data_IF_560301181735
#
_entry.id   IF_560301181735
#
_cell.length_a   1.000
_cell.length_b   1.000
_cell.length_c   1.000
_cell.angle_alpha   90.00
_cell.angle_beta   90.00
_cell.angle_gamma   90.00
#
_symmetry.space_group_name_H-M   'P 1'
#
loop_
_entity.id
_entity.type
_entity.pdbx_description
1 polymer ?
#
# COMPACT_ATOMS: atom_id res chain seq x y z
N UNK A 1 -11.22 5.24 -21.73
CA UNK A 1 -10.83 4.03 -22.91
C UNK A 1 -11.10 4.99 -24.41
N UNK A 2 -11.39 5.58 -25.15
CA UNK A 2 -11.26 6.11 -26.71
C UNK A 2 -9.67 6.48 -26.47
N UNK A 3 -9.39 7.24 -25.87
CA UNK A 3 -8.07 8.10 -25.46
C UNK A 3 -6.64 7.33 -25.39
N UNK A 4 -6.98 6.04 -25.32
CA UNK A 4 -6.17 5.07 -24.35
C UNK A 4 -5.52 4.30 -25.85
N UNK A 5 -6.53 3.83 -26.54
CA UNK A 5 -6.88 3.19 -27.37
C UNK A 5 -5.80 4.25 -28.96
N UNK A 6 -6.48 5.00 -28.84
CA UNK A 6 -5.69 5.79 -30.03
C UNK A 6 -4.15 6.56 -29.44
N UNK A 7 -3.82 6.43 -28.43
CA UNK A 7 -2.73 6.62 -28.18
C UNK A 7 -1.72 5.34 -28.16
N UNK A 8 -2.33 4.23 -28.47
CA UNK A 8 -1.19 2.99 -27.78
C UNK A 8 -1.27 2.54 -26.20
N UNK A 9 -1.66 3.27 -25.72
CA UNK A 9 -1.27 3.38 -24.42
C UNK A 9 -2.04 1.88 -23.50
N UNK A 10 -2.62 0.77 -24.29
CA UNK A 10 -3.44 -0.02 -23.60
C UNK A 10 -2.42 -0.83 -22.55
N UNK A 11 -1.39 -0.84 -23.04
CA UNK A 11 -0.77 -1.76 -22.27
C UNK A 11 0.18 -1.12 -20.80
N UNK A 12 0.20 0.16 -20.87
CA UNK A 12 0.45 0.93 -19.58
C UNK A 12 -0.90 0.90 -18.87
N UNK A 13 -1.93 1.19 -19.43
CA UNK A 13 -3.43 1.16 -18.59
C UNK A 13 -3.62 -0.33 -17.83
N UNK A 14 -3.30 -1.83 -18.60
CA UNK A 14 -3.48 -2.58 -17.87
C UNK A 14 -2.15 -2.97 -16.74
N UNK A 15 -0.52 -2.50 -17.06
CA UNK A 15 -0.06 -2.40 -15.73
C UNK A 15 -0.10 -1.73 -14.74
N UNK A 16 -0.80 -0.07 -14.88
CA UNK A 16 -1.14 0.36 -14.10
C UNK A 16 -2.28 0.04 -13.28
N UNK A 17 -3.19 -0.70 -13.81
CA UNK A 17 -4.24 -1.31 -13.07
C UNK A 17 -3.88 -2.33 -12.59
N UNK A 18 -3.13 -3.00 -13.32
CA UNK A 18 -2.82 -4.76 -12.76
C UNK A 18 -1.92 -4.13 -11.37
N UNK A 19 -1.14 -3.30 -10.91
CA UNK A 19 0.14 -2.82 -10.16
C UNK A 19 -0.76 -2.29 -8.57
N UNK A 20 -1.86 -1.44 -9.31
CA UNK A 20 -2.67 -0.65 -8.00
C UNK A 20 -3.15 -1.95 -7.32
N UNK A 21 -3.97 -2.66 -8.37
CA UNK A 21 -4.47 -4.06 -7.75
C UNK A 21 -3.59 -4.52 -6.60
N UNK A 22 -2.64 -5.08 -7.29
CA UNK A 22 -1.58 -6.12 -6.37
C UNK A 22 -1.74 -5.18 -4.80
N UNK A 23 -1.03 -3.86 -5.00
CA UNK A 23 -1.15 -3.09 -3.78
C UNK A 23 -1.75 -3.30 -2.78
N UNK A 24 -3.33 -3.19 -3.39
CA UNK A 24 -4.52 -2.90 -2.63
C UNK A 24 -4.78 -4.40 -1.95
N UNK A 25 -4.58 -5.11 -2.66
CA UNK A 25 -4.66 -7.04 -2.22
C UNK A 25 -3.37 -6.43 -1.31
N UNK A 26 -2.38 -6.15 -1.27
CA UNK A 26 -1.25 -7.12 -0.05
C UNK A 26 -1.72 -5.88 0.73
N UNK A 27 -2.26 -4.38 1.09
CA UNK A 27 -2.65 -3.90 2.06
C UNK A 27 -3.70 -4.86 2.68
N UNK A 28 -4.31 -4.88 2.38
CA UNK A 28 -5.80 -5.86 2.16
C UNK A 28 -5.34 -6.92 2.94
N UNK A 29 -4.37 -7.75 2.40
CA UNK A 29 -3.96 -8.44 3.37
C UNK A 29 -3.84 -8.45 4.87
N UNK A 30 -3.04 -7.55 5.30
CA UNK A 30 -2.10 -7.37 6.30
C UNK A 30 -3.13 -6.27 7.75
N UNK A 31 -4.54 -5.74 6.95
CA UNK A 31 -5.40 -5.32 7.45
C UNK A 31 -6.27 -6.48 8.26
N UNK A 32 -6.54 -6.66 6.94
CA UNK A 32 -7.57 -8.52 7.90
C UNK A 32 -6.77 -9.03 8.66
N UNK A 33 -5.76 -9.31 8.67
CA UNK A 33 -4.72 -9.38 10.36
C UNK A 33 -4.43 -8.81 11.46
N UNK A 34 -4.77 -7.35 11.31
CA UNK A 34 -4.54 -6.35 12.08
C UNK A 34 -5.50 -6.74 13.38
N UNK A 35 -5.25 -6.72 14.55
CA UNK A 35 -5.47 -6.58 16.31
C UNK A 35 -6.08 -5.13 16.25
N UNK A 36 -7.38 -4.99 17.18
CA UNK A 36 -8.02 -3.73 17.37
C UNK A 36 -8.47 -3.92 19.12
N UNK A 37 -7.56 -3.25 19.99
CA UNK A 37 -8.01 -3.14 21.36
C UNK A 37 -8.61 -1.81 21.82
N UNK A 38 -9.37 -1.34 22.66
CA UNK A 38 -9.84 -0.61 23.25
C UNK A 38 -9.05 -0.49 24.66
N UNK A 39 -8.12 1.09 24.70
CA UNK A 39 -7.29 1.12 25.72
C UNK A 39 -7.57 2.53 26.39
N UNK A 40 -7.09 2.77 27.02
CA UNK A 40 -7.45 4.67 27.83
C UNK A 40 -8.57 4.52 28.32
N UNK A 41 -9.04 3.44 29.33
CA UNK A 41 -10.13 3.35 29.98
C UNK A 41 -11.18 2.93 28.73
N UNK A 42 -10.92 2.84 27.81
CA UNK A 42 -12.24 2.90 27.08
C UNK A 42 -12.58 3.76 25.68
N UNK A 43 -11.94 4.61 26.37
CA UNK A 43 -12.08 5.98 25.07
C UNK A 43 -11.46 6.31 23.73
N UNK A 44 -10.15 5.43 23.34
CA UNK A 44 -9.35 5.15 22.12
C UNK A 44 -9.09 3.95 21.69
N UNK A 45 -9.43 3.67 20.17
CA UNK A 45 -8.84 1.71 19.29
C UNK A 45 -7.49 2.25 19.46
N UNK A 46 -7.33 1.28 19.76
CA UNK A 46 -5.49 1.11 19.25
C UNK A 46 -5.86 0.10 18.08
N UNK A 47 -5.21 -0.15 17.44
CA UNK A 47 -5.29 -1.18 16.03
C UNK A 47 -3.18 -1.30 15.61
N UNK A 48 -3.25 -2.27 15.36
CA UNK A 48 -1.78 -3.31 15.14
C UNK A 48 -1.97 -4.21 14.17
N UNK A 49 -0.85 -4.27 13.27
CA UNK A 49 -0.43 -5.14 12.65
C UNK A 49 1.05 -6.11 13.38
N UNK A 50 1.19 -7.23 14.12
CA UNK A 50 1.99 -7.74 14.81
C UNK A 50 3.04 -8.18 14.06
N UNK A 51 2.58 -8.85 12.72
CA UNK A 51 3.83 -8.50 11.41
C UNK A 51 4.66 -7.87 11.15
N UNK A 52 4.05 -6.84 11.24
CA UNK A 52 5.31 -5.38 10.85
C UNK A 52 5.31 -4.52 11.65
N UNK A 53 6.50 -4.73 12.46
CA UNK A 53 7.22 -4.08 12.99
C UNK A 53 6.86 -2.13 13.21
N UNK A 54 6.38 -1.59 14.24
CA UNK A 54 6.17 0.14 13.63
C UNK A 54 5.02 0.37 12.80
N UNK A 55 4.08 -0.74 12.48
CA UNK A 55 2.66 -0.29 12.01
C UNK A 55 1.90 -0.53 12.84
N UNK A 56 1.34 0.58 13.81
CA UNK A 56 0.05 0.60 14.88
C UNK A 56 -0.54 2.17 14.46
N UNK A 57 -1.98 2.28 14.88
CA UNK A 57 -2.80 3.42 14.81
C UNK A 57 -3.59 3.67 15.64
N UNK A 58 -3.48 5.03 15.63
CA UNK A 58 -4.90 5.00 17.37
C UNK A 58 -6.16 6.00 16.40
N UNK A 59 -7.34 5.72 16.99
CA UNK A 59 -8.56 6.80 16.81
C UNK A 59 -9.67 6.59 17.51
N UNK A 60 -10.13 7.50 17.80
CA UNK A 60 -11.53 7.95 18.82
C UNK A 60 -12.61 6.48 18.62
N UNK A 61 -12.79 6.28 17.32
CA UNK A 61 -13.44 5.38 17.04
C UNK A 61 -13.04 4.25 16.02
N UNK A 62 -13.69 2.98 16.59
CA UNK A 62 -13.26 1.64 15.33
C UNK A 62 -12.93 2.27 13.65
N UNK A 63 -14.00 2.93 13.78
CA UNK A 63 -13.71 3.13 11.73
C UNK A 63 -12.76 4.04 11.07
N UNK A 64 -12.16 5.14 12.32
CA UNK A 64 -11.08 6.49 12.45
C UNK A 64 -9.68 5.37 12.58
N UNK A 65 -9.35 4.53 13.54
CA UNK A 65 -8.81 3.59 14.07
C UNK A 65 -8.19 2.88 12.47
N UNK A 66 -8.71 2.38 12.23
CA UNK A 66 -8.99 1.12 10.52
C UNK A 66 -8.96 2.14 9.56
N UNK A 67 -8.76 3.81 9.32
CA UNK A 67 -8.59 4.59 8.66
C UNK A 67 -7.14 5.02 8.93
N UNK A 68 -6.58 5.47 9.80
CA UNK A 68 -5.39 5.69 10.73
C UNK A 68 -4.66 4.40 10.22
N UNK A 69 -5.19 3.37 10.46
CA UNK A 69 -3.99 1.60 10.69
C UNK A 69 -3.44 1.70 8.79
N UNK A 70 -4.76 1.81 7.92
CA UNK A 70 -4.39 1.68 6.51
C UNK A 70 -3.39 3.06 6.22
N UNK A 71 -3.64 4.39 6.50
CA UNK A 71 -2.47 5.55 6.02
C UNK A 71 -1.27 4.47 6.78
N UNK A 72 -0.90 4.57 7.56
CA UNK A 72 0.37 4.13 8.14
C UNK A 72 0.83 3.03 7.99
N UNK A 73 -0.07 2.19 7.38
CA UNK A 73 0.67 0.43 6.69
C UNK A 73 1.06 0.94 5.05
N UNK A 74 0.44 2.57 4.41
CA UNK A 74 0.59 3.05 3.21
C UNK A 74 2.33 3.40 3.42
N UNK A 75 2.23 4.25 4.32
CA UNK A 75 3.36 5.19 4.53
C UNK A 75 4.91 4.25 4.89
N UNK A 76 4.16 3.03 5.89
CA UNK A 76 5.06 2.12 5.88
C UNK A 76 6.28 1.50 4.70
N UNK A 77 5.16 1.31 3.84
CA UNK A 77 5.46 0.82 2.65
C UNK A 77 6.57 1.38 1.98
N UNK A 78 6.22 2.55 2.11
CA UNK A 78 6.46 3.91 1.22
C UNK A 78 7.92 3.90 1.54
N UNK A 79 8.11 4.08 2.79
CA UNK A 79 9.45 4.12 3.90
C UNK A 79 10.33 3.20 3.20
N UNK A 80 9.91 2.17 3.63
CA UNK A 80 10.56 0.80 3.47
C UNK A 80 11.22 0.79 1.96
N UNK A 81 10.81 1.33 1.20
CA UNK A 81 10.34 1.25 -0.42
C UNK A 81 11.50 2.03 -0.70
N UNK A 82 11.63 3.31 -0.24
CA UNK A 82 12.57 4.12 -0.50
C UNK A 82 14.17 3.96 0.55
N UNK A 83 13.85 2.78 1.23
CA UNK A 83 15.03 2.83 1.93
C UNK A 83 15.56 1.16 1.45
N UNK A 84 15.45 0.79 0.64
CA UNK A 84 15.35 -0.62 0.17
C UNK A 84 15.85 -1.66 1.07
N UNK A 85 14.50 -1.60 1.87
CA UNK A 85 14.22 -2.14 3.29
C UNK A 85 13.32 -3.33 3.06
N UNK A 86 13.64 -4.74 3.27
CA UNK A 86 13.02 -6.07 2.77
C UNK A 86 11.33 -5.68 3.60
N UNK A 87 10.25 -6.30 2.67
CA UNK A 87 8.83 -5.91 2.97
C UNK A 87 8.34 -7.48 2.68
N UNK A 88 7.75 -7.82 4.10
CA UNK A 88 7.47 -9.23 4.08
C UNK A 88 6.11 -9.39 3.20
N UNK A 89 6.49 -10.51 2.03
CA UNK A 89 4.96 -10.66 1.23
C UNK A 89 4.96 -10.11 0.02
N UNK A 90 5.82 -8.84 0.03
CA UNK A 90 5.61 -7.62 -1.10
C UNK A 90 5.81 -8.78 -2.52
N UNK A 91 4.77 -8.92 -3.47
CA UNK A 91 4.57 -9.59 -4.38
C UNK A 91 4.24 -8.62 -5.55
N UNK A 92 5.02 -7.12 -5.42
CA UNK A 92 4.83 -6.89 -6.50
C UNK A 92 5.83 -7.47 -8.19
N UNK A 93 5.52 -7.38 -9.17
CA UNK A 93 6.13 -7.81 -10.29
C UNK A 93 7.08 -6.27 -10.30
N UNK A 94 8.00 -5.99 -9.88
CA UNK A 94 8.75 -4.89 -10.00
C UNK A 94 9.72 -5.59 -11.46
N UNK A 95 9.49 -5.87 -12.19
CA UNK A 95 9.97 -6.19 -13.48
C UNK A 95 10.66 -4.60 -13.61
N UNK A 96 12.15 -4.69 -13.67
CA UNK A 96 12.89 -3.61 -13.66
C UNK A 96 12.45 -2.71 -14.84
N UNK A 97 11.43 -1.55 -14.46
CA UNK A 97 11.56 -0.49 -14.99
C UNK A 97 12.76 0.59 -14.79
N UNK A 98 13.38 -0.66 -15.41
CA UNK A 98 14.43 0.16 -16.70
C UNK A 98 13.16 0.78 -17.58
N UNK A 99 12.93 2.26 -17.34
CA UNK A 99 12.64 3.27 -17.98
C UNK A 99 14.04 2.68 -19.16
N UNK A 100 13.43 2.44 -20.36
CA UNK A 100 14.12 2.59 -21.70
C UNK A 100 14.38 3.85 -21.36
N UNK A 101 15.58 4.10 -21.51
CA UNK A 101 15.96 5.11 -21.62
C UNK A 101 15.68 6.43 -22.93
N UNK A 102 14.44 5.81 -23.52
CA UNK A 102 14.13 6.01 -24.59
C UNK A 102 13.17 7.59 -24.43
N UNK A 103 12.40 7.60 -23.07
CA UNK A 103 11.64 8.58 -22.76
C UNK A 103 12.28 9.81 -21.94
N UNK A 104 13.18 9.66 -21.87
CA UNK A 104 14.07 10.72 -20.53
C UNK A 104 15.28 11.64 -21.91
N UNK A 105 14.89 11.45 -23.05
CA UNK A 105 15.02 12.48 -23.92
C UNK A 105 13.69 12.42 -25.13
N UNK A 106 12.99 13.60 -24.89
CA UNK A 106 12.44 14.00 -26.25
C UNK A 106 12.16 15.87 -25.13
#
# INVERSE_FOLDING_TARGET
MILVRALGLEQYYEWWYDGFIMFQEFLTSYLQKARYELIDQGKTYYGEIRELTGVWAAGKTLKECRKNLLDTLEGWVLLRLRKELPIPNFKIPFKKMLLDRTYAKA
#
